data_IF_740019920200
#
_entry.id   IF_740019920200
#
_cell.length_a   1.000
_cell.length_b   1.000
_cell.length_c   1.000
_cell.angle_alpha   90.00
_cell.angle_beta   90.00
_cell.angle_gamma   90.00
#
_symmetry.space_group_name_H-M   'P 1'
#
loop_
_entity.id
_entity.type
_entity.pdbx_description
1 polymer ?
#
# COMPACT_ATOMS: atom_id res chain seq x y z
N UNK A 1 -75.76 -7.83 -1.12
CA UNK A 1 -74.56 -7.56 -1.59
C UNK A 1 -73.67 -7.65 -0.68
N UNK A 2 -72.54 -7.94 -0.31
CA UNK A 2 -72.16 -7.93 1.31
C UNK A 2 -71.33 -7.51 0.70
N UNK A 3 -70.84 -6.60 2.22
CA UNK A 3 -69.59 -5.37 2.79
C UNK A 3 -68.70 -6.97 3.36
N UNK A 4 -67.29 -6.07 2.67
CA UNK A 4 -66.01 -6.72 3.08
C UNK A 4 -65.02 -5.57 4.01
N UNK A 5 -65.49 -6.12 5.30
CA UNK A 5 -64.53 -5.60 6.58
C UNK A 5 -63.25 -5.88 6.76
N UNK A 6 -62.54 -5.02 7.00
CA UNK A 6 -61.07 -5.47 7.31
C UNK A 6 -60.02 -6.47 6.79
N UNK A 7 -58.65 -6.08 7.10
CA UNK A 7 -57.58 -6.80 6.68
C UNK A 7 -57.10 -6.64 7.33
N UNK A 8 -56.92 -6.63 8.68
CA UNK A 8 -56.40 -6.46 10.35
C UNK A 8 -57.05 -7.99 10.68
N UNK A 9 -55.09 -8.38 11.38
CA UNK A 9 -54.66 -9.40 12.08
C UNK A 9 -54.42 -10.55 11.11
N UNK A 10 -53.65 -11.30 10.94
CA UNK A 10 -52.90 -11.24 12.39
C UNK A 10 -51.07 -11.90 11.97
N UNK A 11 -49.55 -11.25 11.82
CA UNK A 11 -48.23 -11.91 11.85
C UNK A 11 -48.21 -12.39 12.82
N UNK A 12 -48.81 -13.02 13.89
CA UNK A 12 -48.44 -14.05 15.14
C UNK A 12 -47.66 -15.26 15.22
N UNK A 13 -46.36 -14.75 15.36
CA UNK A 13 -45.13 -15.38 15.83
C UNK A 13 -45.00 -16.60 16.34
N UNK A 14 -45.43 -17.70 15.58
CA UNK A 14 -45.25 -18.73 16.04
C UNK A 14 -45.20 -19.94 14.98
N UNK A 15 -45.45 -19.32 13.53
CA UNK A 15 -44.79 -20.22 12.28
C UNK A 15 -43.72 -20.49 11.91
N UNK A 16 -42.30 -20.29 12.56
CA UNK A 16 -41.17 -19.67 11.82
C UNK A 16 -40.41 -21.23 12.72
N UNK A 17 -40.88 -21.80 14.15
CA UNK A 17 -40.24 -23.38 14.71
C UNK A 17 -40.85 -24.59 13.77
N UNK A 18 -40.16 -24.76 12.50
CA UNK A 18 -40.03 -26.11 12.13
C UNK A 18 -39.14 -26.08 10.93
N UNK A 19 -38.13 -27.01 10.52
CA UNK A 19 -37.32 -27.82 9.92
C UNK A 19 -36.10 -26.68 9.31
N UNK A 20 -35.06 -26.78 10.21
CA UNK A 20 -33.70 -25.75 10.20
C UNK A 20 -32.42 -25.86 8.61
N UNK A 21 -33.05 -26.86 7.62
CA UNK A 21 -31.87 -26.51 6.33
C UNK A 21 -32.34 -25.62 5.77
N UNK A 22 -33.39 -26.10 5.03
CA UNK A 22 -34.42 -24.97 3.85
C UNK A 22 -34.25 -23.31 4.06
N UNK A 23 -34.33 -23.19 5.36
CA UNK A 23 -34.67 -22.16 6.32
C UNK A 23 -33.80 -21.05 5.94
N UNK A 24 -32.64 -21.81 6.30
CA UNK A 24 -31.14 -20.76 6.30
C UNK A 24 -30.41 -20.34 5.28
N UNK A 25 -30.39 -20.71 4.08
CA UNK A 25 -30.36 -20.37 2.67
C UNK A 25 -31.62 -19.34 2.32
N UNK A 26 -32.75 -20.18 2.78
CA UNK A 26 -34.06 -18.67 2.32
C UNK A 26 -33.96 -17.60 3.30
N UNK A 27 -33.68 -17.19 4.33
CA UNK A 27 -33.46 -16.06 5.06
C UNK A 27 -32.10 -15.34 4.29
N UNK A 28 -30.62 -16.12 3.90
CA UNK A 28 -29.76 -15.24 3.64
C UNK A 28 -30.35 -14.67 2.18
N UNK A 29 -30.94 -15.78 1.36
CA UNK A 29 -31.28 -15.72 -0.01
C UNK A 29 -32.66 -14.23 -0.12
N UNK A 30 -32.80 -14.18 0.82
CA UNK A 30 -34.54 -13.30 1.04
C UNK A 30 -33.60 -11.58 1.76
N UNK A 31 -33.13 -11.52 2.14
CA UNK A 31 -31.73 -10.95 2.60
C UNK A 31 -30.98 -10.09 1.12
N UNK A 32 -30.37 -10.75 0.78
CA UNK A 32 -29.86 -10.49 -0.45
C UNK A 32 -31.00 -10.46 -1.76
N UNK A 33 -31.87 -10.82 -2.20
CA UNK A 33 -32.54 -10.43 -2.84
C UNK A 33 -33.50 -8.94 -2.24
N UNK A 34 -33.68 -8.72 -0.98
CA UNK A 34 -34.41 -7.54 -0.20
C UNK A 34 -32.83 -6.26 -0.58
N UNK A 35 -31.82 -6.82 -0.30
CA UNK A 35 -30.69 -5.89 -0.61
C UNK A 35 -30.43 -5.29 -1.97
N UNK A 36 -30.32 -6.63 -3.33
CA UNK A 36 -30.86 -6.68 -4.53
C UNK A 36 -31.92 -5.44 -5.26
N UNK A 37 -33.06 -5.86 -4.54
CA UNK A 37 -34.15 -5.00 -5.15
C UNK A 37 -34.34 -3.65 -4.28
N UNK A 38 -33.98 -3.64 -3.11
CA UNK A 38 -33.51 -2.11 -2.76
C UNK A 38 -32.80 -1.61 -3.80
N UNK A 39 -31.54 -2.04 -3.56
CA UNK A 39 -30.56 -1.02 -4.23
C UNK A 39 -30.91 -0.52 -5.96
N UNK A 40 -31.71 -1.64 -6.69
CA UNK A 40 -32.40 -1.68 -8.24
C UNK A 40 -33.28 -0.53 -8.09
N UNK A 41 -34.26 -0.37 -7.27
CA UNK A 41 -34.93 0.49 -6.68
C UNK A 41 -34.51 1.76 -6.47
N UNK A 42 -33.36 1.83 -5.84
CA UNK A 42 -33.04 3.15 -5.43
C UNK A 42 -32.09 3.72 -7.13
N UNK A 43 -31.46 3.03 -7.53
CA UNK A 43 -30.85 3.06 -8.55
C UNK A 43 -31.98 3.63 -10.53
N UNK A 44 -33.07 3.31 -10.11
CA UNK A 44 -34.37 3.87 -11.07
C UNK A 44 -35.05 4.96 -10.65
N UNK A 45 -35.08 5.43 -9.38
CA UNK A 45 -36.03 6.29 -9.38
C UNK A 45 -34.95 7.82 -9.18
N UNK A 46 -35.82 8.84 -10.52
CA UNK A 46 -35.57 9.81 -10.24
C UNK A 46 -35.72 10.80 -8.86
N UNK A 47 -34.90 12.32 -9.18
CA UNK A 47 -35.03 12.68 -7.38
C UNK A 47 -35.80 13.17 -7.05
N UNK A 48 -37.54 12.97 -7.14
CA UNK A 48 -38.89 12.86 -6.82
C UNK A 48 -39.35 11.70 -6.41
N UNK A 49 -39.01 10.36 -5.71
CA UNK A 49 -40.10 9.78 -4.99
C UNK A 49 -40.07 9.43 -3.91
N UNK A 50 -41.32 9.72 -3.54
CA UNK A 50 -42.25 9.49 -2.34
C UNK A 50 -41.69 9.24 -1.18
N UNK A 51 -41.07 9.98 -0.02
CA UNK A 51 -40.95 9.72 0.99
C UNK A 51 -40.88 8.33 1.91
N UNK A 52 -42.60 7.87 1.44
CA UNK A 52 -43.09 6.73 2.03
C UNK A 52 -42.09 5.65 1.71
N UNK A 53 -41.93 5.32 0.02
CA UNK A 53 -41.31 4.72 -0.41
C UNK A 53 -39.66 4.53 0.31
N UNK A 54 -38.96 5.61 0.49
CA UNK A 54 -38.28 5.61 0.98
C UNK A 54 -37.69 5.62 2.10
N UNK A 55 -38.93 5.51 2.97
CA UNK A 55 -38.96 5.16 4.42
C UNK A 55 -38.94 3.17 5.12
N UNK A 56 -40.21 2.78 3.52
CA UNK A 56 -39.81 1.69 3.80
C UNK A 56 -38.42 0.61 3.68
N UNK A 57 -37.91 1.26 2.41
CA UNK A 57 -36.68 0.78 2.30
C UNK A 57 -35.57 0.80 3.19
N UNK A 58 -35.79 1.98 4.01
CA UNK A 58 -34.84 1.89 5.59
C UNK A 58 -35.08 1.28 6.31
N UNK A 59 -36.91 1.03 6.41
CA UNK A 59 -36.71 -0.14 7.97
C UNK A 59 -36.77 -1.36 7.50
N UNK A 60 -36.55 -1.73 5.95
CA UNK A 60 -36.37 -3.26 5.50
C UNK A 60 -34.51 -3.19 6.17
N UNK A 61 -34.12 -2.38 5.73
CA UNK A 61 -32.55 -2.06 5.77
C UNK A 61 -32.04 -2.34 7.45
N UNK A 62 -32.96 -1.42 8.12
CA UNK A 62 -32.69 -1.71 9.95
C UNK A 62 -32.61 -3.08 10.30
N UNK A 63 -34.08 -3.62 9.54
CA UNK A 63 -34.32 -5.12 10.12
C UNK A 63 -32.92 -5.87 9.44
N UNK A 64 -33.12 -5.86 8.00
CA UNK A 64 -31.54 -7.01 7.65
C UNK A 64 -30.28 -6.80 8.38
N UNK A 65 -30.00 -5.18 8.83
CA UNK A 65 -28.74 -5.03 9.69
C UNK A 65 -29.04 -5.77 11.41
N UNK A 66 -30.19 -5.74 11.87
CA UNK A 66 -30.39 -6.81 12.78
C UNK A 66 -30.47 -7.76 12.93
N UNK A 67 -30.71 -8.44 11.55
CA UNK A 67 -30.80 -10.06 11.87
C UNK A 67 -29.12 -10.23 11.34
N UNK A 68 -28.82 -9.47 10.91
CA UNK A 68 -27.15 -9.83 10.37
C UNK A 68 -26.24 -9.63 11.43
N UNK A 69 -26.64 -8.62 12.42
CA UNK A 69 -26.04 -8.67 14.14
C UNK A 69 -26.42 -9.52 14.75
N UNK A 70 -27.39 -10.62 14.67
CA UNK A 70 -28.19 -11.62 15.06
C UNK A 70 -27.26 -12.90 14.99
N UNK A 71 -26.96 -13.14 13.66
CA UNK A 71 -25.96 -13.94 13.28
C UNK A 71 -24.46 -13.74 13.08
N UNK A 72 -23.95 -12.57 13.46
CA UNK A 72 -22.49 -12.66 14.04
C UNK A 72 -22.27 -12.51 15.23
N UNK A 73 -23.53 -12.35 15.94
CA UNK A 73 -23.04 -12.46 17.99
C UNK A 73 -23.28 -14.33 18.19
N UNK A 74 -24.16 -14.81 17.07
CA UNK A 74 -24.03 -16.30 17.44
C UNK A 74 -22.98 -17.23 16.93
N UNK A 75 -22.20 -17.75 17.93
CA UNK A 75 -21.07 -18.57 17.62
C UNK A 75 -20.96 -20.20 17.16
N UNK A 76 -22.69 -20.36 17.11
CA UNK A 76 -22.64 -21.51 15.97
C UNK A 76 -23.17 -21.69 14.98
N UNK A 77 -22.82 -21.00 13.97
CA UNK A 77 -23.24 -20.29 12.64
C UNK A 77 -21.78 -19.91 11.92
N UNK A 78 -21.00 -20.78 11.75
CA UNK A 78 -19.73 -20.36 10.73
C UNK A 78 -19.88 -19.78 9.65
N UNK A 79 -20.14 -20.74 8.97
CA UNK A 79 -20.87 -20.49 7.66
C UNK A 79 -21.63 -19.45 7.23
N UNK A 80 -22.39 -19.25 7.63
CA UNK A 80 -23.09 -17.75 7.89
C UNK A 80 -22.61 -16.58 8.41
N UNK A 81 -21.73 -16.65 9.42
CA UNK A 81 -20.70 -15.62 9.84
C UNK A 81 -19.98 -15.20 8.86
N UNK A 82 -19.58 -15.78 8.07
CA UNK A 82 -19.07 -14.67 7.02
C UNK A 82 -19.94 -14.33 5.84
N UNK A 83 -20.71 -14.51 5.44
CA UNK A 83 -21.32 -14.26 4.64
C UNK A 83 -22.49 -12.57 4.97
N UNK A 84 -22.71 -12.88 6.21
CA UNK A 84 -23.05 -11.84 7.37
C UNK A 84 -22.07 -10.18 7.69
N UNK A 85 -20.86 -11.34 7.76
CA UNK A 85 -19.52 -10.14 7.47
C UNK A 85 -19.52 -9.09 6.29
N UNK A 86 -19.39 -10.04 4.84
CA UNK A 86 -19.45 -10.34 3.52
C UNK A 86 -20.79 -8.81 3.31
N UNK A 87 -21.86 -9.09 3.64
CA UNK A 87 -22.94 -7.70 3.37
C UNK A 87 -23.11 -7.02 4.05
N UNK A 88 -22.62 -6.69 5.85
CA UNK A 88 -22.77 -5.64 6.47
C UNK A 88 -21.28 -5.29 5.80
N UNK A 89 -20.09 -5.52 5.59
CA UNK A 89 -19.11 -4.91 4.96
C UNK A 89 -19.84 -3.91 3.92
N UNK A 90 -20.01 -4.49 3.05
CA UNK A 90 -21.02 -4.14 1.55
C UNK A 90 -21.73 -2.85 2.10
N UNK A 91 -22.88 -3.02 2.88
CA UNK A 91 -24.04 -1.70 3.38
C UNK A 91 -22.94 -0.54 3.76
N UNK A 92 -22.15 -1.02 4.79
CA UNK A 92 -21.22 0.28 5.81
C UNK A 92 -20.47 0.99 5.21
N UNK A 93 -19.71 0.29 3.30
CA UNK A 93 -18.67 0.85 3.16
C UNK A 93 -19.22 1.63 1.82
N UNK A 94 -20.74 1.73 1.60
CA UNK A 94 -21.36 2.55 0.21
C UNK A 94 -21.87 3.35 0.64
N UNK A 95 -21.22 4.41 -0.15
CA UNK A 95 -21.18 6.72 0.00
C UNK A 95 -22.83 6.54 0.11
N UNK A 96 -23.43 5.81 -0.62
CA UNK A 96 -24.91 6.01 -0.92
C UNK A 96 -25.89 5.66 -0.07
N UNK A 97 -25.61 4.42 0.90
CA UNK A 97 -25.84 4.08 2.26
C UNK A 97 -26.41 5.08 3.23
N UNK A 98 -27.48 5.07 3.74
CA UNK A 98 -27.89 6.26 4.96
C UNK A 98 -27.07 5.24 6.33
N UNK A 99 -26.52 4.01 6.09
CA UNK A 99 -25.52 3.43 7.38
C UNK A 99 -24.00 3.43 6.71
N UNK A 100 -23.92 4.31 5.84
CA UNK A 100 -22.47 4.48 5.12
C UNK A 100 -21.36 4.73 6.99
N UNK A 101 -20.42 3.83 7.11
CA UNK A 101 -19.85 4.18 8.07
C UNK A 101 -18.22 3.62 8.05
N UNK A 102 -17.46 4.29 7.55
CA UNK A 102 -15.83 3.86 7.11
C UNK A 102 -15.42 3.35 8.04
N UNK A 103 -15.34 3.58 9.51
CA UNK A 103 -14.98 3.08 11.01
C UNK A 103 -15.41 1.64 10.82
N UNK A 104 -16.72 1.47 11.02
CA UNK A 104 -17.32 0.39 11.24
C UNK A 104 -17.09 -0.95 10.01
N UNK A 105 -17.06 -0.15 9.31
CA UNK A 105 -16.72 -1.06 7.84
C UNK A 105 -15.35 -1.87 7.20
N UNK A 106 -14.71 -0.80 7.65
CA UNK A 106 -13.04 -1.19 8.23
C UNK A 106 -13.13 -2.18 8.94
N UNK A 107 -13.60 -2.21 10.44
CA UNK A 107 -13.82 -3.36 11.18
C UNK A 107 -14.49 -4.66 11.22
N UNK A 108 -15.30 -4.26 10.52
CA UNK A 108 -16.12 -5.36 9.83
C UNK A 108 -15.27 -6.29 8.84
N UNK A 109 -14.77 -5.33 7.77
CA UNK A 109 -13.98 -6.10 7.04
C UNK A 109 -12.44 -6.88 7.30
N UNK A 110 -12.12 -5.87 8.24
CA UNK A 110 -10.58 -6.97 9.44
C UNK A 110 -10.83 -7.98 9.91
N UNK A 111 -12.43 -8.24 10.45
CA UNK A 111 -13.16 -9.43 11.19
C UNK A 111 -12.88 -10.29 9.65
N UNK A 112 -13.69 -10.25 8.53
CA UNK A 112 -13.95 -10.92 7.80
C UNK A 112 -12.49 -11.34 6.72
N UNK A 113 -11.69 -10.63 6.59
CA UNK A 113 -10.01 -10.96 6.27
C UNK A 113 -9.53 -12.32 7.04
N UNK A 114 -10.15 -12.43 8.56
CA UNK A 114 -9.77 -13.16 9.62
C UNK A 114 -10.26 -14.35 9.27
N UNK A 115 -11.17 -14.61 8.78
CA UNK A 115 -12.10 -15.57 8.28
C UNK A 115 -11.55 -16.34 7.11
N UNK A 116 -12.06 -15.79 6.37
CA UNK A 116 -11.33 -15.42 4.69
C UNK A 116 -10.39 -14.62 4.27
N UNK A 117 -9.38 -14.81 4.07
CA UNK A 117 -8.06 -14.34 3.43
C UNK A 117 -7.99 -13.86 2.33
N UNK A 118 -9.11 -13.26 1.61
CA UNK A 118 -9.57 -12.30 0.29
C UNK A 118 -8.64 -11.87 0.00
N UNK A 119 -8.19 -11.53 -1.48
CA UNK A 119 -7.63 -10.43 -2.15
C UNK A 119 -8.70 -9.31 -2.23
N UNK A 120 -10.04 -9.49 -2.47
CA UNK A 120 -10.78 -8.51 -2.41
C UNK A 120 -10.50 -7.55 -0.94
N UNK A 121 -10.89 -8.13 0.19
CA UNK A 121 -10.72 -7.84 1.62
C UNK A 121 -9.53 -7.07 1.20
N UNK A 122 -8.23 -7.32 1.18
CA UNK A 122 -7.48 -7.20 1.66
C UNK A 122 -6.93 -5.53 0.76
N UNK A 123 -7.57 -5.53 -0.36
CA UNK A 123 -7.82 -4.18 -1.36
C UNK A 123 -8.34 -3.13 -0.38
N UNK A 124 -9.64 -3.26 -0.38
CA UNK A 124 -10.37 -2.84 0.91
C UNK A 124 -10.50 -2.18 1.50
N UNK A 125 -9.32 -3.20 2.79
CA UNK A 125 -8.81 -2.81 3.58
C UNK A 125 -7.85 -1.38 3.86
N UNK A 126 -6.79 -1.91 2.52
CA UNK A 126 -5.92 -1.11 2.39
C UNK A 126 -6.54 0.64 1.90
N UNK A 127 -7.36 0.27 0.83
CA UNK A 127 -8.60 1.80 0.54
C UNK A 127 -9.17 2.49 2.16
N UNK A 128 -9.67 1.53 2.43
CA UNK A 128 -10.55 2.21 3.71
C UNK A 128 -9.55 2.78 4.82
N UNK A 129 -8.29 2.22 4.85
CA UNK A 129 -7.58 2.27 5.67
C UNK A 129 -6.61 3.40 5.20
N UNK A 130 -6.07 3.74 4.08
CA UNK A 130 -5.82 5.01 3.59
C UNK A 130 -6.72 6.24 3.91
N UNK A 131 -8.22 5.95 3.75
CA UNK A 131 -9.35 7.21 3.75
C UNK A 131 -9.45 6.83 5.32
N UNK A 132 -9.25 6.32 6.19
CA UNK A 132 -9.32 7.02 7.29
C UNK A 132 -7.75 7.22 8.43
N UNK A 133 -6.93 7.45 7.53
CA UNK A 133 -5.56 8.01 7.42
C UNK A 133 -4.69 7.14 8.80
N UNK A 134 -5.10 5.71 8.44
CA UNK A 134 -4.61 4.54 9.04
C UNK A 134 -3.24 4.25 8.91
N UNK A 135 -2.32 4.40 10.03
CA UNK A 135 -0.72 4.55 9.74
C UNK A 135 -0.27 3.09 8.98
N UNK A 136 0.58 2.90 8.19
CA UNK A 136 1.07 2.10 7.33
C UNK A 136 1.21 0.63 8.05
N UNK A 137 1.83 1.25 9.43
CA UNK A 137 1.99 -0.13 10.41
C UNK A 137 0.59 -0.81 10.48
N UNK A 138 -0.47 0.06 10.73
CA UNK A 138 -1.68 -0.85 11.33
C UNK A 138 -2.49 -1.41 9.64
N UNK A 139 -2.19 -1.33 8.55
CA UNK A 139 -2.69 -1.66 7.19
C UNK A 139 -1.36 -2.84 6.92
N UNK A 140 0.00 -2.89 7.29
CA UNK A 140 1.09 -3.75 6.78
C UNK A 140 0.54 -5.05 6.45
N UNK A 141 -0.13 -5.72 7.23
CA UNK A 141 -0.54 -7.52 6.90
C UNK A 141 -1.20 -7.07 5.91
N UNK A 142 -2.26 -5.92 5.69
CA UNK A 142 -3.28 -6.46 4.17
C UNK A 142 -2.16 -6.08 3.46
N UNK A 143 -1.31 -5.23 3.35
CA UNK A 143 -0.32 -4.69 2.12
C UNK A 143 0.97 -6.11 1.92
N UNK A 144 1.54 -6.39 3.04
CA UNK A 144 2.32 -7.51 2.64
C UNK A 144 1.56 -8.91 2.11
N UNK A 145 0.32 -8.87 2.57
CA UNK A 145 -0.62 -10.21 1.89
C UNK A 145 -0.67 -9.50 0.39
N UNK A 146 -1.11 -8.42 -0.01
CA UNK A 146 -1.53 -8.47 -1.17
C UNK A 146 0.18 -8.63 -2.20
N UNK A 147 1.66 -7.76 -1.19
CA UNK A 147 2.29 -7.91 -2.21
C UNK A 147 2.97 -9.34 -2.59
N UNK A 148 2.66 -10.42 -1.43
CA UNK A 148 3.20 -11.68 -1.90
C UNK A 148 2.03 -12.18 -2.83
N UNK A 149 1.30 -11.54 -3.06
CA UNK A 149 0.14 -12.24 -4.39
C UNK A 149 -0.07 -10.91 -5.85
N UNK A 150 1.69 -11.23 -5.67
CA UNK A 150 2.12 -10.01 -7.34
C UNK A 150 1.25 -8.65 -7.57
N UNK A 151 0.30 -7.81 -5.84
CA UNK A 151 -0.03 -6.25 -6.56
C UNK A 151 1.26 -5.53 -6.16
N UNK A 152 1.68 -4.92 -7.57
CA UNK A 152 2.68 -3.76 -7.63
C UNK A 152 2.82 -2.90 -6.93
N UNK A 153 1.19 -2.42 -6.45
CA UNK A 153 1.50 -0.77 -5.98
C UNK A 153 1.90 -1.51 -4.20
N UNK A 154 1.50 -2.83 -3.66
CA UNK A 154 1.99 -3.08 -2.37
C UNK A 154 2.80 -3.67 -2.33
N UNK A 155 3.48 -4.22 -3.47
CA UNK A 155 5.07 -4.63 -3.13
C UNK A 155 5.77 -3.52 -3.16
N UNK A 156 5.43 -2.15 -3.74
CA UNK A 156 6.34 -1.08 -3.59
C UNK A 156 6.24 -0.43 -2.64
N UNK A 157 4.99 -0.25 -1.63
CA UNK A 157 4.92 0.54 -0.61
C UNK A 157 5.48 -0.53 0.50
N UNK A 158 4.98 -2.41 0.88
CA UNK A 158 5.87 -3.16 1.49
C UNK A 158 7.53 -2.94 1.36
N UNK A 159 7.90 -2.65 0.22
CA UNK A 159 9.75 -2.52 -0.21
C UNK A 159 10.14 -0.85 0.54
N UNK A 160 9.28 -0.01 0.42
CA UNK A 160 9.58 1.14 0.99
C UNK A 160 9.41 1.48 2.57
N UNK A 161 8.57 0.55 3.57
CA UNK A 161 8.38 0.25 4.47
C UNK A 161 9.56 -0.56 5.30
N UNK A 162 9.85 -1.75 4.47
CA UNK A 162 11.19 -2.62 5.12
C UNK A 162 12.48 -1.39 4.98
N UNK A 163 12.82 -0.56 3.75
CA UNK A 163 13.42 0.07 3.80
C UNK A 163 13.79 1.05 4.46
N UNK A 164 13.22 1.95 5.11
CA UNK A 164 12.43 2.70 6.01
C UNK A 164 13.32 2.13 7.52
N UNK A 165 13.04 1.21 7.45
CA UNK A 165 13.35 1.08 8.94
C UNK A 165 15.08 0.91 9.59
N UNK A 166 15.01 1.39 10.55
CA UNK A 166 16.32 1.17 11.45
C UNK A 166 17.13 -0.25 11.61
N UNK A 167 16.49 -1.04 11.49
CA UNK A 167 16.84 -2.54 11.63
C UNK A 167 17.70 -3.25 10.04
N UNK A 168 18.96 -3.53 10.21
CA UNK A 168 19.23 -3.86 8.59
C UNK A 168 18.53 -5.30 8.59
N UNK A 169 18.22 -6.09 9.41
CA UNK A 169 17.49 -7.16 9.28
C UNK A 169 16.09 -6.92 8.48
N UNK A 170 15.63 -5.90 9.20
CA UNK A 170 14.48 -5.18 8.30
C UNK A 170 14.87 -5.27 6.51
N UNK A 171 15.44 -4.33 6.58
CA UNK A 171 16.27 -4.10 5.43
C UNK A 171 16.30 -4.70 4.54
N UNK A 172 17.02 -6.16 4.87
CA UNK A 172 17.15 -6.92 3.95
C UNK A 172 15.81 -7.62 3.43
N UNK A 173 15.11 -7.68 4.20
CA UNK A 173 13.72 -8.03 3.56
C UNK A 173 12.91 -7.27 2.33
N UNK A 174 13.38 -6.25 2.47
CA UNK A 174 12.96 -5.31 1.12
C UNK A 174 13.39 -5.97 -0.10
N UNK A 175 14.11 -6.68 -0.03
CA UNK A 175 15.03 -7.35 -1.34
C UNK A 175 14.38 -8.27 -2.30
N UNK A 176 13.48 -9.22 -1.52
CA UNK A 176 12.59 -9.71 -2.05
C UNK A 176 11.42 -9.18 -2.48
N UNK A 177 10.92 -7.88 -2.13
CA UNK A 177 9.79 -7.56 -3.16
C UNK A 177 10.24 -6.44 -4.23
N UNK A 178 11.28 -6.19 -4.13
CA UNK A 178 12.19 -5.01 -4.76
C UNK A 178 11.87 -5.74 -6.17
N UNK A 179 12.97 -7.17 -6.32
CA UNK A 179 12.95 -7.88 -7.09
C UNK A 179 11.84 -8.70 -8.08
N UNK A 180 10.95 -8.79 -7.17
CA UNK A 180 9.64 -8.50 -8.15
C UNK A 180 9.15 -7.03 -8.80
N UNK A 181 9.44 -6.13 -8.45
CA UNK A 181 8.85 -5.06 -8.81
C UNK A 181 9.36 -4.68 -10.55
N UNK A 182 8.64 -3.82 -11.69
CA UNK A 182 9.33 -4.09 -12.73
C UNK A 182 10.62 -3.05 -12.94
N UNK A 183 11.53 -3.25 -13.74
CA UNK A 183 13.00 -2.45 -14.22
C UNK A 183 12.77 -0.92 -13.82
N UNK A 184 12.61 -0.23 -12.72
CA UNK A 184 13.18 1.03 -13.07
C UNK A 184 14.40 1.66 -12.27
N UNK A 185 14.75 3.14 -12.51
CA UNK A 185 15.72 3.99 -11.57
C UNK A 185 15.62 3.64 -10.10
N UNK A 186 14.52 4.06 -9.98
CA UNK A 186 14.43 3.24 -8.15
C UNK A 186 14.41 2.19 -7.43
N UNK A 187 13.86 1.18 -8.54
CA UNK A 187 14.12 0.22 -7.65
C UNK A 187 15.83 -0.12 -7.82
N UNK A 188 16.63 -0.02 -9.01
CA UNK A 188 18.35 -0.76 -9.57
C UNK A 188 18.96 0.53 -8.01
N UNK A 189 18.77 1.28 -7.39
CA UNK A 189 19.16 2.35 -7.02
C UNK A 189 18.62 1.46 -5.36
N UNK A 190 17.68 1.37 -4.95
CA UNK A 190 17.62 0.81 -4.11
C UNK A 190 17.61 -0.93 -3.46
N UNK A 191 17.81 -1.65 -4.44
CA UNK A 191 18.49 -2.90 -4.66
C UNK A 191 20.23 -2.71 -4.53
N UNK A 192 21.26 -1.75 -5.46
CA UNK A 192 22.44 -1.74 -4.83
C UNK A 192 22.22 -1.05 -3.02
N UNK A 193 21.58 0.00 -2.43
CA UNK A 193 20.97 0.30 -1.42
C UNK A 193 21.56 -0.97 -0.19
N UNK A 194 20.15 -1.83 -0.39
CA UNK A 194 20.68 -3.02 -0.11
C UNK A 194 21.62 -4.64 -0.27
N UNK A 195 22.45 -4.38 -1.19
CA UNK A 195 23.49 -4.92 -1.04
C UNK A 195 24.87 -4.38 -0.22
N UNK A 196 25.04 -3.40 -0.32
CA UNK A 196 25.68 -2.66 0.46
C UNK A 196 25.89 -2.43 2.08
N UNK A 197 24.00 -2.90 2.34
CA UNK A 197 23.39 -3.09 4.01
C UNK A 197 24.03 -4.67 3.99
N UNK A 198 23.75 -5.12 3.24
CA UNK A 198 24.12 -6.75 3.30
C UNK A 198 25.71 -6.90 3.59
N UNK A 199 26.38 -5.73 3.32
CA UNK A 199 28.09 -5.62 3.21
C UNK A 199 28.93 -5.23 2.77
N UNK A 200 30.28 -4.88 2.84
CA UNK A 200 31.20 -4.08 1.95
C UNK A 200 32.11 -5.52 1.57
N UNK A 201 31.60 -6.51 1.33
CA UNK A 201 32.29 -7.47 0.39
C UNK A 201 32.67 -7.13 -0.82
N UNK A 202 33.54 -7.80 -1.82
CA UNK A 202 33.69 -7.70 -3.16
C UNK A 202 32.78 -8.21 -4.00
N UNK A 203 32.24 -8.84 -3.40
CA UNK A 203 30.80 -9.37 -4.35
C UNK A 203 29.46 -8.41 -4.07
N UNK A 204 29.17 -8.00 -2.96
CA UNK A 204 27.92 -7.35 -2.81
C UNK A 204 28.18 -6.12 -3.04
N UNK A 205 29.82 -5.29 -3.43
CA UNK A 205 30.22 -4.06 -3.89
C UNK A 205 29.79 -4.02 -5.65
N UNK A 206 30.15 -5.49 -5.85
CA UNK A 206 30.28 -5.66 -7.66
C UNK A 206 28.58 -5.56 -7.77
N UNK A 207 27.39 -6.47 -7.41
CA UNK A 207 26.44 -6.16 -6.83
C UNK A 207 25.40 -4.79 -7.46
N UNK A 208 26.00 -3.82 -6.26
CA UNK A 208 25.82 -2.75 -6.07
C UNK A 208 26.09 -1.66 -7.26
N UNK A 209 27.45 -2.03 -7.70
CA UNK A 209 27.74 -1.31 -9.17
C UNK A 209 26.96 -1.82 -10.46
N UNK A 210 26.73 -3.34 -10.13
CA UNK A 210 25.70 -3.25 -11.68
C UNK A 210 24.48 -3.23 -11.53
N UNK A 211 24.00 -2.66 -10.52
CA UNK A 211 22.46 -1.91 -10.19
C UNK A 211 22.65 -0.57 -10.46
N UNK A 212 23.37 0.20 -9.52
CA UNK A 212 24.24 1.17 -10.31
C UNK A 212 23.97 1.97 -11.41
N UNK A 213 24.96 0.81 -12.18
CA UNK A 213 25.18 1.21 -13.73
C UNK A 213 24.15 0.77 -15.05
N UNK A 214 23.31 0.13 -13.86
CA UNK A 214 21.55 -0.09 -15.51
C UNK A 214 21.08 0.83 -14.99
N UNK A 215 20.66 1.53 -13.71
CA UNK A 215 20.07 3.11 -13.43
C UNK A 215 20.59 4.36 -13.99
N UNK A 216 21.67 4.14 -14.22
CA UNK A 216 22.39 5.08 -15.23
C UNK A 216 22.66 4.89 -16.45
N UNK A 217 22.57 3.83 -16.99
CA UNK A 217 22.42 3.39 -18.41
C UNK A 217 21.03 3.83 -18.71
N UNK A 218 19.78 3.59 -17.77
CA UNK A 218 18.11 4.56 -17.57
C UNK A 218 17.86 6.42 -17.25
N UNK A 219 19.12 6.49 -17.08
CA UNK A 219 19.46 8.22 -17.46
C UNK A 219 19.45 8.63 -16.09
N UNK A 220 19.57 7.99 -14.46
CA UNK A 220 19.45 8.42 -13.42
C UNK A 220 20.73 9.40 -13.06
N UNK A 221 21.07 10.49 -13.06
CA UNK A 221 21.59 11.22 -12.42
C UNK A 221 21.89 10.60 -11.22
N UNK A 222 21.17 10.79 -10.06
CA UNK A 222 21.54 9.80 -8.81
C UNK A 222 22.18 8.79 -8.40
N UNK A 223 22.08 8.08 -9.79
CA UNK A 223 22.38 6.64 -9.25
C UNK A 223 24.37 6.78 -10.23
N UNK A 224 24.40 7.75 -10.62
CA UNK A 224 25.54 8.18 -10.90
C UNK A 224 26.74 8.71 -9.87
N UNK A 225 25.96 9.74 -8.98
CA UNK A 225 26.51 10.43 -8.20
C UNK A 225 26.42 8.97 -6.97
N UNK A 226 25.79 7.98 -6.78
CA UNK A 226 26.10 7.05 -5.62
C UNK A 226 27.00 5.93 -6.14
N UNK A 227 27.18 6.07 -7.57
CA UNK A 227 28.73 5.52 -8.24
C UNK A 227 29.66 5.75 -7.38
N UNK A 228 29.88 7.21 -7.87
CA UNK A 228 30.87 8.17 -7.71
C UNK A 228 30.88 7.88 -6.43
N UNK A 229 30.60 7.53 -5.46
CA UNK A 229 30.79 7.46 -3.55
C UNK A 229 31.34 6.26 -3.69
N UNK A 230 30.41 4.96 -4.19
CA UNK A 230 31.19 3.72 -4.57
C UNK A 230 32.24 3.45 -4.62
N UNK A 231 32.62 4.47 -5.67
CA UNK A 231 34.56 4.15 -5.75
C UNK A 231 35.30 4.77 -4.19
N UNK A 232 34.38 5.81 -3.74
CA UNK A 232 35.45 5.62 -2.64
C UNK A 232 35.67 4.55 -1.68
N UNK A 233 34.34 3.79 -1.73
CA UNK A 233 33.98 2.36 -0.83
C UNK A 233 35.00 1.27 -1.68
N UNK A 234 34.95 1.26 -2.71
CA UNK A 234 35.82 0.65 -3.72
C UNK A 234 37.60 0.71 -3.09
N UNK A 235 37.85 1.97 -3.37
CA UNK A 235 39.48 2.41 -2.81
C UNK A 235 39.56 1.57 -1.50
N UNK A 236 38.18 1.67 -0.69
CA UNK A 236 38.72 1.37 1.14
C UNK A 236 39.30 -0.20 1.36
N UNK A 237 38.67 -0.97 -0.02
CA UNK A 237 38.59 -2.02 0.01
C UNK A 237 39.90 -3.15 -0.67
N UNK A 238 39.73 -2.51 -2.30
CA UNK A 238 41.03 -2.60 -2.88
C UNK A 238 41.83 -1.47 -2.88
N UNK A 239 43.08 -2.05 -2.23
CA UNK A 239 44.07 -1.06 -1.83
C UNK A 239 45.20 -1.03 -3.31
N UNK A 240 45.08 -2.26 -4.23
CA UNK A 240 46.19 -2.27 -5.18
C UNK A 240 45.26 -1.37 -6.60
N UNK A 241 43.78 -0.59 -6.44
CA UNK A 241 43.45 -0.33 -7.61
C UNK A 241 43.09 1.38 -7.15
N UNK A 242 43.12 1.36 -5.58
CA UNK A 242 42.41 2.21 -4.69
C UNK A 242 43.02 3.98 -5.31
N UNK A 243 43.71 4.51 -5.91
CA UNK A 243 44.59 5.26 -6.52
C UNK A 243 43.35 5.56 -7.65
N UNK A 244 43.49 4.68 -8.63
CA UNK A 244 42.41 4.70 -9.58
C UNK A 244 40.68 4.87 -9.60
N UNK A 245 40.75 4.14 -8.35
CA UNK A 245 39.25 4.41 -7.82
C UNK A 245 38.86 5.88 -7.32
N UNK A 246 40.23 6.69 -6.39
CA UNK A 246 40.27 7.91 -5.97
C UNK A 246 39.78 8.64 -6.88
N UNK A 247 40.69 8.35 -8.32
CA UNK A 247 40.54 9.61 -9.52
C UNK A 247 39.47 9.38 -10.52
N UNK A 248 38.92 8.43 -10.21
CA UNK A 248 37.33 8.40 -10.78
C UNK A 248 35.99 9.03 -10.13
N UNK A 249 36.67 9.64 -8.86
CA UNK A 249 35.03 10.00 -7.97
C UNK A 249 35.28 11.48 -8.09
N UNK A 250 36.05 12.81 -8.98
CA UNK A 250 35.51 13.75 -9.19
C UNK A 250 34.91 13.63 -10.71
N UNK A 251 35.62 12.96 -11.62
CA UNK A 251 34.90 12.64 -12.86
C UNK A 251 33.38 12.22 -12.57
N UNK A 252 33.05 11.35 -12.00
CA UNK A 252 31.91 10.98 -12.01
C UNK A 252 31.20 11.86 -11.19
N UNK A 253 31.06 12.94 -10.75
CA UNK A 253 30.39 13.69 -9.90
C UNK A 253 30.44 15.02 -10.59
N UNK A 254 31.39 15.02 -11.31
CA UNK A 254 30.89 15.84 -12.42
C UNK A 254 29.83 15.62 -13.64
N UNK A 255 30.31 14.16 -14.11
CA UNK A 255 29.34 13.96 -15.19
C UNK A 255 27.70 13.70 -14.42
N UNK A 256 27.45 13.34 -12.95
CA UNK A 256 26.03 13.53 -12.61
C UNK A 256 25.41 14.56 -12.31
N UNK A 257 26.62 15.84 -12.19
CA UNK A 257 26.10 17.40 -12.49
C UNK A 257 25.29 17.54 -13.64
N UNK A 258 26.12 16.63 -14.52
CA UNK A 258 25.65 17.13 -16.22
C UNK A 258 24.74 17.01 -16.72
N UNK A 259 24.33 15.45 -15.53
CA UNK A 259 23.43 14.81 -16.17
C UNK A 259 22.29 15.25 -15.47
N UNK A 260 22.15 16.04 -14.44
CA UNK A 260 21.04 17.01 -13.75
C UNK A 260 21.32 16.79 -12.23
N UNK A 261 21.79 15.71 -12.42
CA UNK A 261 21.86 15.64 -10.42
C UNK A 261 22.04 17.16 -9.69
N UNK A 262 21.44 17.46 -8.43
CA UNK A 262 20.94 18.26 -7.63
C UNK A 262 21.13 18.11 -6.13
N UNK A 263 20.93 16.61 -6.20
CA UNK A 263 21.02 16.47 -4.58
C UNK A 263 21.97 16.63 -3.90
N UNK A 264 21.72 16.75 -2.05
CA UNK A 264 21.99 16.99 -0.99
C UNK A 264 23.92 16.12 -1.13
N UNK A 265 24.13 15.38 -1.61
CA UNK A 265 25.10 14.45 -2.00
C UNK A 265 26.66 15.80 -2.49
N UNK A 266 25.63 16.40 -2.82
CA UNK A 266 26.57 17.51 -3.68
C UNK A 266 27.46 18.04 -2.36
N UNK A 267 27.58 18.22 -1.48
CA UNK A 267 28.23 19.26 -0.68
C UNK A 267 29.14 18.31 0.13
N UNK A 268 29.03 17.12 0.43
CA UNK A 268 29.94 16.33 0.75
C UNK A 268 30.74 15.98 -0.59
N UNK A 269 30.32 15.72 -1.55
CA UNK A 269 31.39 15.92 -2.92
C UNK A 269 32.74 16.91 -2.79
N UNK A 270 31.83 18.19 -2.87
CA UNK A 270 32.39 19.91 -2.56
C UNK A 270 33.57 19.77 -1.21
N UNK A 271 33.29 19.02 -0.10
CA UNK A 271 34.34 18.90 0.96
C UNK A 271 35.27 18.24 0.39
N UNK A 272 35.00 16.53 0.13
CA UNK A 272 36.25 15.96 -0.08
C UNK A 272 37.11 16.18 -1.22
N UNK A 273 36.79 17.21 -2.25
CA UNK A 273 37.47 17.67 -3.54
C UNK A 273 38.05 18.87 -3.17
N UNK A 274 37.60 19.37 -2.39
CA UNK A 274 38.28 20.95 -1.37
C UNK A 274 39.36 20.42 -0.43
N UNK A 275 39.20 19.29 -0.08
CA UNK A 275 40.12 18.78 1.06
C UNK A 275 41.11 17.90 0.51
N UNK A 276 40.65 17.38 -0.60
CA UNK A 276 41.36 15.90 -0.59
C UNK A 276 41.12 14.49 0.15
N UNK A 277 40.01 14.76 1.01
CA UNK A 277 39.46 13.81 1.98
C UNK A 277 39.61 12.51 1.21
N UNK A 278 40.10 11.32 1.96
CA UNK A 278 40.13 10.21 1.59
C UNK A 278 41.25 9.82 0.26
N UNK A 279 41.96 10.61 0.17
CA UNK A 279 42.79 10.91 -0.92
C UNK A 279 42.71 10.99 -2.39
N UNK A 280 41.58 11.39 -2.52
CA UNK A 280 40.83 12.27 -3.33
C UNK A 280 41.62 13.25 -3.81
N UNK A 281 42.14 12.95 -5.48
CA UNK A 281 42.82 14.65 -5.92
C UNK A 281 41.85 16.11 -5.49
N UNK A 282 42.81 17.28 -5.21
CA UNK A 282 41.93 18.13 -4.69
C UNK A 282 41.83 18.44 -6.07
N UNK A 283 40.38 19.31 -6.41
CA UNK A 283 39.76 19.70 -7.31
C UNK A 283 38.88 21.24 -7.02
N UNK A 284 39.50 22.65 -6.48
CA UNK A 284 39.08 23.34 -5.79
C UNK A 284 37.55 24.08 -7.19
N UNK A 285 38.53 23.57 -8.38
CA UNK A 285 37.38 24.39 -9.47
C UNK A 285 36.08 24.11 -9.34
N UNK A 286 35.76 22.10 -9.55
CA UNK A 286 34.64 21.69 -9.48
C UNK A 286 34.18 22.04 -7.92
N UNK A 287 34.50 21.95 -6.84
CA UNK A 287 34.61 22.17 -5.46
C UNK A 287 33.91 23.41 -5.57
N UNK A 288 34.02 23.97 -6.07
CA UNK A 288 33.59 25.74 -6.08
C UNK A 288 32.08 25.84 -7.16
N UNK A 289 32.24 25.20 -8.45
CA UNK A 289 31.56 25.20 -9.27
C UNK A 289 29.63 24.33 -8.27
N UNK A 290 30.03 23.53 -7.42
CA UNK A 290 28.67 22.92 -6.93
C UNK A 290 28.58 23.72 -5.54
N UNK A 291 29.73 24.35 -5.39
CA UNK A 291 28.83 25.24 -3.65
C UNK A 291 27.87 26.75 -4.59
N UNK A 292 28.53 27.02 -5.79
CA UNK A 292 27.55 27.61 -6.56
C UNK A 292 26.33 27.24 -6.80
N UNK A 293 26.58 26.04 -7.72
CA UNK A 293 25.26 25.11 -7.93
C UNK A 293 23.82 25.15 -6.58
N UNK A 294 24.48 24.97 -5.47
CA UNK A 294 24.14 24.90 -4.19
C UNK A 294 23.15 25.73 -3.43
N UNK A 295 24.38 27.29 -3.18
CA UNK A 295 23.57 28.88 -3.11
C UNK A 295 22.67 28.91 -4.43
N UNK A 296 22.55 28.45 -5.06
CA UNK A 296 21.57 29.09 -6.38
C UNK A 296 20.45 28.40 -6.13
N UNK A 297 20.36 26.99 -5.67
CA UNK A 297 19.36 26.35 -5.28
C UNK A 297 18.62 26.59 -3.96
N UNK A 298 19.39 27.29 -3.06
CA UNK A 298 18.46 28.38 -1.58
C UNK A 298 17.82 29.19 -1.77
N UNK A 299 17.88 30.02 -2.81
CA UNK A 299 17.64 31.23 -3.71
C UNK A 299 16.34 31.28 -4.37
N UNK A 300 16.08 30.17 -4.56
CA UNK A 300 14.40 29.43 -5.32
C UNK A 300 13.43 29.11 -4.22
#
# INVERSE_FOLDING_TARGET
MKKSDKFEDSWDDKSLERDGGLKRNLALGIISAAILLGAYSYFSSEENTDDARMHYIRQDYDKSLKIIDSILNNHDKVEQHEQALEIKSEILSDKKSDYYDKHEAYTTLKELFSVRNSLDTARKLVDLGDALNKSEKEIFDYLEYLAKKKDIESISRVSKYFLSSEDHRQQLKARKFLEMLPETTEKLINLAKVELIIGKSNATIKNAETYLNSAVFLGSAEAMMDLAFLQLTKAEIDKFSAQKHKAQFPLMVKRAIDMGYRGEKLISAATIMKFGRYGVPQDMTLANLIEKIHSDAKSN
#
